data_IF_998170714833
#
_entry.id   IF_998170714833
#
_cell.length_a   1.000
_cell.length_b   1.000
_cell.length_c   1.000
_cell.angle_alpha   90.00
_cell.angle_beta   90.00
_cell.angle_gamma   90.00
#
_symmetry.space_group_name_H-M   'P 1'
#
loop_
_entity.id
_entity.type
_entity.pdbx_description
1 polymer ?
#
# COMPACT_ATOMS: atom_id res chain seq x y z
N UNK A 1 51.97 37.03 -15.64
CA UNK A 1 50.75 35.84 -15.66
C UNK A 1 49.75 35.72 -15.41
N UNK A 2 48.55 35.75 -16.36
CA UNK A 2 47.10 35.29 -16.00
C UNK A 2 46.34 36.75 -14.85
N UNK A 3 45.73 37.39 -16.08
CA UNK A 3 44.69 38.16 -14.84
C UNK A 3 43.63 37.40 -15.50
N UNK A 4 42.48 36.47 -14.61
CA UNK A 4 40.98 35.84 -14.87
C UNK A 4 40.47 36.59 -14.91
N UNK A 5 39.37 36.86 -16.35
CA UNK A 5 38.10 37.49 -16.55
C UNK A 5 37.27 37.16 -15.27
N UNK A 6 36.42 38.55 -15.11
CA UNK A 6 35.37 37.92 -14.36
C UNK A 6 33.88 37.77 -14.93
N UNK A 7 34.11 36.92 -16.76
CA UNK A 7 32.71 37.40 -16.83
C UNK A 7 32.35 35.68 -17.43
N UNK A 8 33.22 35.17 -16.59
CA UNK A 8 32.89 33.37 -17.06
C UNK A 8 31.84 32.55 -16.11
N UNK A 9 32.15 33.01 -14.90
CA UNK A 9 31.37 32.06 -13.86
C UNK A 9 29.69 32.84 -14.14
N UNK A 10 29.04 33.45 -14.68
CA UNK A 10 27.77 33.75 -14.79
C UNK A 10 27.19 33.17 -15.79
N UNK A 11 27.94 32.50 -16.96
CA UNK A 11 27.72 31.96 -17.93
C UNK A 11 27.11 30.43 -17.75
N UNK A 12 28.23 30.04 -16.85
CA UNK A 12 28.31 28.69 -16.70
C UNK A 12 26.98 28.16 -15.51
N UNK A 13 26.90 29.26 -14.60
CA UNK A 13 25.34 28.74 -13.82
C UNK A 13 24.43 29.12 -14.57
N UNK A 14 24.11 29.42 -15.40
CA UNK A 14 22.78 29.71 -16.33
C UNK A 14 22.63 29.02 -17.02
N UNK A 15 23.67 28.01 -17.68
CA UNK A 15 23.67 26.71 -18.81
C UNK A 15 23.54 25.74 -17.97
N UNK A 16 24.12 25.63 -16.40
CA UNK A 16 23.75 24.29 -15.91
C UNK A 16 22.13 23.91 -15.42
N UNK A 17 21.60 25.33 -15.24
CA UNK A 17 20.11 25.50 -15.00
C UNK A 17 19.39 24.72 -16.58
N UNK A 18 20.00 25.68 -17.52
CA UNK A 18 19.09 25.12 -18.79
C UNK A 18 19.54 23.45 -19.39
N UNK A 19 20.34 22.71 -19.20
CA UNK A 19 20.26 21.66 -19.12
C UNK A 19 20.17 20.82 -18.03
N UNK A 20 19.88 20.98 -16.94
CA UNK A 20 18.90 20.53 -16.17
C UNK A 20 17.57 20.87 -16.24
N UNK A 21 17.12 21.93 -16.46
CA UNK A 21 15.28 21.86 -16.89
C UNK A 21 15.43 20.92 -18.88
N UNK A 22 16.38 20.90 -19.45
CA UNK A 22 16.40 19.85 -20.56
C UNK A 22 16.12 18.53 -20.05
N UNK A 23 17.10 17.91 -19.16
CA UNK A 23 17.27 16.55 -18.66
C UNK A 23 15.68 15.91 -17.89
N UNK A 24 15.46 17.25 -17.44
CA UNK A 24 14.19 16.87 -16.91
C UNK A 24 12.99 16.84 -17.69
N UNK A 25 12.59 17.91 -18.76
CA UNK A 25 11.82 17.65 -19.74
C UNK A 25 11.93 15.96 -20.62
N UNK A 26 13.19 15.90 -21.03
CA UNK A 26 13.68 14.96 -21.51
C UNK A 26 13.01 13.64 -21.10
N UNK A 27 13.23 13.11 -19.57
CA UNK A 27 13.31 12.87 -18.67
C UNK A 27 11.42 12.51 -18.79
N UNK A 28 10.87 13.28 -18.56
CA UNK A 28 9.10 13.40 -18.32
C UNK A 28 8.55 13.08 -19.88
N UNK A 29 9.49 13.55 -20.73
CA UNK A 29 8.93 13.12 -22.44
C UNK A 29 9.31 11.35 -22.26
N UNK A 30 10.30 10.95 -22.20
CA UNK A 30 10.60 9.26 -21.66
C UNK A 30 9.00 8.70 -21.49
N UNK A 31 8.60 8.99 -19.92
CA UNK A 31 7.14 9.07 -19.29
C UNK A 31 6.28 8.91 -20.36
N UNK A 32 6.20 10.43 -21.09
CA UNK A 32 4.83 10.65 -22.01
C UNK A 32 4.75 9.26 -23.11
N UNK A 33 6.05 9.34 -23.70
CA UNK A 33 6.32 8.32 -24.85
C UNK A 33 6.23 6.97 -24.44
N UNK A 34 6.21 6.57 -23.57
CA UNK A 34 5.44 4.98 -23.36
C UNK A 34 3.56 5.03 -23.56
N UNK A 35 3.52 5.79 -23.84
CA UNK A 35 2.01 5.95 -24.42
C UNK A 35 1.25 5.71 -25.60
N UNK A 36 2.36 5.60 -26.74
CA UNK A 36 1.86 5.70 -27.80
C UNK A 36 2.51 4.45 -28.84
N UNK A 37 2.58 2.86 -28.22
CA UNK A 37 3.00 1.86 -28.60
C UNK A 37 2.00 1.18 -29.30
N UNK A 38 2.14 1.63 -30.80
CA UNK A 38 0.56 1.02 -31.76
C UNK A 38 0.11 -0.31 -31.27
N UNK A 39 -1.52 -0.56 -31.04
CA UNK A 39 -1.89 -1.45 -31.37
C UNK A 39 -2.24 -2.26 -32.59
N UNK A 40 -1.08 -2.75 -32.95
CA UNK A 40 -0.93 -4.22 -33.70
C UNK A 40 -1.80 -5.26 -33.26
N UNK A 41 -3.08 -4.90 -34.12
CA UNK A 41 -4.01 -5.86 -33.84
C UNK A 41 -3.48 -7.31 -34.66
N UNK A 42 -2.66 -7.56 -34.76
CA UNK A 42 -2.01 -9.19 -35.20
C UNK A 42 -1.40 -10.08 -33.81
N UNK A 43 -1.41 -9.20 -32.71
CA UNK A 43 -0.63 -9.94 -31.63
C UNK A 43 -1.98 -10.32 -30.62
N UNK A 44 -1.75 -11.59 -30.79
CA UNK A 44 -2.30 -13.08 -29.82
C UNK A 44 -3.02 -12.11 -28.62
N UNK A 45 -4.10 -11.86 -28.31
CA UNK A 45 -4.16 -11.54 -26.38
C UNK A 45 -3.40 -12.26 -25.84
N UNK A 46 -2.42 -12.12 -25.13
CA UNK A 46 -1.13 -12.79 -24.25
C UNK A 46 -1.83 -13.01 -22.92
N UNK A 47 -2.60 -14.16 -22.24
CA UNK A 47 -2.77 -14.43 -20.91
C UNK A 47 -2.21 -13.42 -20.16
N UNK A 48 -2.64 -12.16 -19.44
CA UNK A 48 -2.70 -11.99 -18.14
C UNK A 48 -3.22 -12.15 -17.66
N UNK A 49 -3.52 -12.88 -16.70
CA UNK A 49 -4.37 -13.88 -15.89
C UNK A 49 -4.50 -13.23 -14.65
N UNK A 50 -4.99 -11.83 -14.45
CA UNK A 50 -6.01 -11.33 -13.16
C UNK A 50 -4.85 -10.97 -12.39
N UNK A 51 -3.36 -10.68 -12.97
CA UNK A 51 -2.76 -10.36 -11.89
C UNK A 51 -2.13 -9.05 -11.14
N UNK A 52 -2.97 -8.23 -11.36
CA UNK A 52 -2.70 -7.03 -11.53
C UNK A 52 -3.94 -5.93 -10.61
N UNK A 53 -4.72 -6.05 -10.73
CA UNK A 53 -5.96 -5.44 -9.85
C UNK A 53 -5.31 -5.68 -8.32
N UNK A 54 -4.49 -4.23 -8.01
CA UNK A 54 -4.56 -3.73 -6.26
C UNK A 54 -5.58 -3.79 -5.73
N UNK A 55 -5.80 -4.97 -4.72
CA UNK A 55 -6.89 -5.02 -4.21
C UNK A 55 -7.01 -3.33 -3.45
N UNK A 56 -8.27 -3.01 -3.99
CA UNK A 56 -8.96 -1.96 -2.89
C UNK A 56 -9.32 -2.14 -2.05
N UNK A 57 -8.35 -1.90 -0.43
CA UNK A 57 -8.95 -2.39 0.50
C UNK A 57 -10.19 -1.52 0.92
N UNK A 58 -11.68 -2.35 1.31
CA UNK A 58 -12.56 -1.90 1.48
C UNK A 58 -12.67 -1.73 3.01
N UNK A 59 -12.76 -0.39 3.52
CA UNK A 59 -12.66 0.22 5.16
C UNK A 59 -14.16 -0.18 5.66
N UNK A 60 -15.65 -0.52 4.56
CA UNK A 60 -16.73 -1.22 4.75
C UNK A 60 -16.40 -2.47 5.56
N UNK A 61 -15.40 -3.41 4.61
CA UNK A 61 -15.77 -4.96 5.16
C UNK A 61 -14.63 -5.02 5.93
N UNK A 62 -13.43 -3.80 6.43
CA UNK A 62 -13.13 -3.92 7.93
C UNK A 62 -14.26 -3.77 8.82
N UNK A 63 -14.78 -3.06 8.70
CA UNK A 63 -15.86 -2.14 9.72
C UNK A 63 -16.60 -3.52 9.68
N UNK A 64 -17.16 -4.19 8.92
CA UNK A 64 -17.66 -6.00 9.01
C UNK A 64 -17.16 -6.81 9.86
N UNK A 65 -15.85 -6.97 9.50
CA UNK A 65 -14.90 -7.64 10.16
C UNK A 65 -14.85 -7.41 11.63
N UNK A 66 -14.67 -6.45 12.17
CA UNK A 66 -14.72 -5.64 13.82
C UNK A 66 -15.65 -6.15 14.63
N UNK A 67 -16.93 -5.71 13.81
CA UNK A 67 -18.36 -6.46 14.21
C UNK A 67 -18.35 -7.91 14.58
N UNK A 68 -18.24 -8.38 13.68
CA UNK A 68 -18.18 -9.96 13.65
C UNK A 68 -17.47 -10.38 14.55
N UNK A 69 -16.27 -10.13 14.80
CA UNK A 69 -15.24 -10.00 16.22
C UNK A 69 -15.70 -10.22 17.07
N UNK A 70 -16.21 -8.81 17.53
CA UNK A 70 -17.22 -8.24 18.49
C UNK A 70 -18.07 -9.41 19.37
N UNK A 71 -18.76 -9.62 17.80
CA UNK A 71 -20.45 -10.91 18.12
C UNK A 71 -19.92 -12.09 18.08
N UNK A 72 -18.46 -12.63 17.61
CA UNK A 72 -18.31 -13.70 18.24
C UNK A 72 -17.47 -13.82 19.75
N UNK A 73 -17.00 -12.63 20.26
CA UNK A 73 -16.03 -12.64 21.16
C UNK A 73 -17.20 -12.39 22.38
N UNK A 74 -18.56 -12.27 21.85
CA UNK A 74 -19.44 -11.71 23.18
C UNK A 74 -20.04 -13.85 23.21
N UNK A 75 -20.19 -14.25 22.23
CA UNK A 75 -20.50 -15.52 22.13
C UNK A 75 -19.97 -16.42 23.11
N UNK A 76 -18.40 -16.04 22.85
CA UNK A 76 -17.61 -16.99 23.18
C UNK A 76 -17.56 -16.39 24.97
N UNK A 77 -18.11 -15.60 25.60
CA UNK A 77 -18.19 -14.98 27.08
C UNK A 77 -19.26 -16.04 27.54
N UNK A 78 -20.18 -15.27 26.65
CA UNK A 78 -21.49 -16.06 27.18
C UNK A 78 -21.88 -17.48 27.50
N UNK A 79 -21.15 -18.40 26.66
CA UNK A 79 -20.88 -19.37 26.01
C UNK A 79 -19.97 -20.19 26.97
N UNK A 80 -19.02 -19.53 27.90
CA UNK A 80 -17.60 -19.92 28.68
C UNK A 80 -16.97 -20.46 27.75
N UNK A 81 -16.90 -20.41 26.29
CA UNK A 81 -15.78 -21.09 25.33
C UNK A 81 -14.04 -21.02 26.17
N UNK A 82 -13.44 -22.08 26.15
CA UNK A 82 -12.27 -22.64 26.80
C UNK A 82 -11.41 -21.61 25.55
N UNK A 83 -10.89 -20.27 26.01
CA UNK A 83 -9.60 -19.91 24.57
C UNK A 83 -9.03 -19.05 25.15
N UNK A 84 -7.93 -18.87 24.84
CA UNK A 84 -6.02 -18.39 25.08
C UNK A 84 -6.39 -16.95 24.81
N UNK A 85 -7.53 -16.25 25.80
CA UNK A 85 -8.21 -14.92 26.40
C UNK A 85 -6.35 -13.79 26.11
N UNK A 86 -5.54 -14.33 26.72
CA UNK A 86 -4.62 -13.61 26.61
C UNK A 86 -3.74 -12.99 25.21
N UNK A 87 -3.95 -14.12 24.57
CA UNK A 87 -3.16 -14.11 22.97
C UNK A 87 -3.89 -13.21 22.64
N UNK A 88 -5.74 -13.96 22.12
CA UNK A 88 -6.76 -13.00 21.96
C UNK A 88 -6.71 -11.26 21.87
N UNK A 89 -6.55 -11.48 23.25
CA UNK A 89 -6.86 -9.56 23.30
C UNK A 89 -5.40 -8.67 22.78
N UNK A 90 -4.45 -9.20 22.71
CA UNK A 90 -3.29 -8.99 22.61
C UNK A 90 -3.11 -8.36 21.42
N UNK A 91 -3.75 -9.74 20.56
CA UNK A 91 -3.72 -9.12 18.54
C UNK A 91 -4.60 -8.45 18.28
N UNK A 92 -5.68 -8.74 19.22
CA UNK A 92 -7.18 -7.44 19.29
C UNK A 92 -6.79 -6.37 19.05
N UNK A 93 -5.76 -5.98 20.21
CA UNK A 93 -5.57 -4.61 20.21
C UNK A 93 -4.49 -3.79 19.62
N UNK A 94 -3.49 -4.99 19.04
CA UNK A 94 -2.57 -4.66 18.18
C UNK A 94 -3.22 -3.82 16.84
N UNK A 95 -4.38 -4.80 16.57
CA UNK A 95 -5.01 -4.86 14.89
C UNK A 95 -5.87 -3.54 15.28
N UNK A 96 -6.79 -2.89 16.42
CA UNK A 96 -7.42 -1.61 16.66
C UNK A 96 -5.87 -0.40 16.58
N UNK A 97 -4.72 -0.85 17.03
CA UNK A 97 -3.82 0.24 16.81
C UNK A 97 -3.89 0.59 15.36
N UNK A 98 -3.70 -0.73 14.43
CA UNK A 98 -3.18 -0.43 13.36
C UNK A 98 -4.30 0.06 12.40
N UNK A 99 -5.56 0.03 13.05
CA UNK A 99 -6.35 0.66 12.18
C UNK A 99 -7.11 1.69 12.31
N UNK A 100 -6.27 2.42 13.29
CA UNK A 100 -6.09 4.09 13.97
C UNK A 100 -5.05 4.67 13.12
N UNK A 101 -3.73 3.72 13.17
CA UNK A 101 -2.74 3.94 12.09
C UNK A 101 -3.09 4.26 10.79
N UNK A 102 -4.06 3.65 10.40
CA UNK A 102 -4.71 3.61 8.78
C UNK A 102 -3.91 2.48 8.39
N UNK A 103 -3.51 1.30 8.74
CA UNK A 103 -2.51 0.25 8.31
C UNK A 103 -3.57 -0.48 8.02
N UNK A 104 -4.21 -0.47 7.22
CA UNK A 104 -5.73 -1.38 7.03
C UNK A 104 -5.58 -2.80 6.96
N UNK A 105 -4.29 -3.43 5.48
CA UNK A 105 -3.83 -5.21 5.54
C UNK A 105 -3.34 -5.56 6.28
N UNK A 106 -2.03 -4.63 7.65
CA UNK A 106 -2.11 -5.42 8.70
C UNK A 106 -3.31 -5.26 9.94
N UNK A 107 -3.99 -4.43 10.08
CA UNK A 107 -5.33 -4.24 11.10
C UNK A 107 -6.17 -5.43 10.25
N UNK A 108 -6.59 -5.70 9.11
CA UNK A 108 -7.73 -6.96 8.72
C UNK A 108 -6.31 -8.19 9.07
N UNK A 109 -5.35 -8.39 8.70
CA UNK A 109 -4.24 -9.66 9.18
C UNK A 109 -4.58 -9.76 10.57
N UNK A 110 -4.66 -9.28 11.43
CA UNK A 110 -4.70 -9.27 13.23
C UNK A 110 -5.69 -9.43 13.42
N UNK A 111 -7.06 -8.70 13.16
CA UNK A 111 -8.57 -9.20 13.24
C UNK A 111 -8.89 -10.28 12.58
N UNK A 112 -8.37 -10.97 11.70
CA UNK A 112 -8.61 -12.28 11.53
C UNK A 112 -7.62 -13.29 12.46
N UNK A 113 -6.40 -13.18 12.32
CA UNK A 113 -6.31 -13.94 13.13
C UNK A 113 -6.52 -14.09 15.26
N UNK A 114 -7.44 -12.49 15.59
CA UNK A 114 -8.03 -12.96 16.75
C UNK A 114 -9.30 -13.68 16.55
N UNK A 115 -10.26 -13.51 15.39
CA UNK A 115 -11.27 -14.24 14.71
C UNK A 115 -11.11 -15.97 15.03
N UNK A 116 -9.94 -16.45 14.11
CA UNK A 116 -9.40 -17.63 14.28
C UNK A 116 -9.24 -18.04 15.99
N UNK A 117 -8.29 -17.15 16.45
CA UNK A 117 -8.33 -17.62 18.20
C UNK A 117 -9.59 -17.85 19.09
N UNK A 118 -10.67 -16.82 18.60
CA UNK A 118 -12.11 -17.21 19.03
C UNK A 118 -12.50 -18.88 18.74
N UNK A 119 -12.09 -19.09 17.54
CA UNK A 119 -12.97 -20.03 16.86
C UNK A 119 -12.46 -21.30 17.26
N UNK A 120 -11.00 -21.26 18.17
CA UNK A 120 -10.74 -22.64 18.69
C UNK A 120 -11.18 -23.23 19.79
N UNK A 121 -11.86 -22.09 20.29
CA UNK A 121 -12.93 -22.60 21.28
C UNK A 121 -14.58 -23.28 20.87
N UNK A 122 -14.51 -22.96 19.62
CA UNK A 122 -15.74 -23.59 19.04
C UNK A 122 -15.80 -25.37 19.06
N UNK A 123 -16.36 -25.92 19.74
CA UNK A 123 -16.37 -27.49 20.39
C UNK A 123 -18.08 -27.80 20.30
#
# INVERSE_FOLDING_TARGET
>A
MTRFDRGEFLTFGGMSLLVMLLVRKVFAQRESNKREEYLDKSKTIEWKPYRSEKLKFNTDFLQYLTTMESELQRAAMEEEWTIEWSEHNKIYYEAKEELEQKKYLHAFRDFSRAIDILMTGLH
#
